data_IF_547165788135
#
_entry.id   IF_547165788135
#
_cell.length_a   1.000
_cell.length_b   1.000
_cell.length_c   1.000
_cell.angle_alpha   90.00
_cell.angle_beta   90.00
_cell.angle_gamma   90.00
#
_symmetry.space_group_name_H-M   'P 1'
#
loop_
_entity.id
_entity.type
_entity.pdbx_description
1 polymer ?
#
# COMPACT_ATOMS: atom_id res chain seq x y z
N UNK A 1 -9.44 -7.34 32.54
CA UNK A 1 -10.09 -8.55 32.60
C UNK A 1 -9.61 -9.62 30.74
N UNK A 2 -9.35 -10.10 30.55
CA UNK A 2 -8.09 -11.01 29.62
C UNK A 2 -9.47 -11.36 29.08
N UNK A 3 -9.25 -11.38 27.68
CA UNK A 3 -9.61 -12.63 25.88
C UNK A 3 -8.83 -12.36 25.22
N UNK A 4 -7.92 -12.51 24.99
CA UNK A 4 -7.22 -13.84 24.80
C UNK A 4 -7.98 -14.40 22.76
N UNK A 5 -6.48 -14.66 21.92
CA UNK A 5 -6.79 -15.37 20.93
C UNK A 5 -7.67 -15.54 19.84
N UNK A 6 -7.56 -14.77 18.85
CA UNK A 6 -8.07 -15.34 17.63
C UNK A 6 -6.69 -16.47 16.47
N UNK A 7 -6.99 -17.46 16.72
CA UNK A 7 -6.11 -18.36 16.00
C UNK A 7 -6.07 -18.06 14.20
N UNK A 8 -5.44 -18.33 13.54
CA UNK A 8 -5.55 -18.05 12.32
C UNK A 8 -6.36 -19.76 11.75
N UNK A 9 -7.49 -19.23 11.16
CA UNK A 9 -8.65 -20.14 10.71
C UNK A 9 -7.61 -21.31 9.13
N UNK A 10 -7.18 -22.15 9.58
CA UNK A 10 -6.86 -22.94 8.50
C UNK A 10 -8.06 -23.24 7.09
N UNK A 11 -7.50 -22.95 5.85
CA UNK A 11 -7.93 -23.26 4.30
C UNK A 11 -8.19 -24.39 4.27
N UNK A 12 -9.35 -25.14 4.36
CA UNK A 12 -9.94 -26.51 3.97
C UNK A 12 -9.77 -26.67 2.17
N UNK A 13 -9.22 -27.01 1.52
CA UNK A 13 -9.28 -26.75 0.20
C UNK A 13 -10.67 -28.39 0.04
N UNK A 14 -11.59 -28.25 -1.07
CA UNK A 14 -12.36 -28.74 -1.77
C UNK A 14 -12.83 -28.10 -3.22
N UNK A 15 -12.34 -28.80 -4.50
CA UNK A 15 -12.62 -28.87 -5.63
C UNK A 15 -12.27 -27.71 -6.71
N UNK A 16 -11.12 -28.04 -7.43
CA UNK A 16 -11.62 -27.69 -9.17
C UNK A 16 -11.94 -26.08 -8.99
N UNK A 17 -10.32 -25.10 -9.29
CA UNK A 17 -10.13 -23.90 -10.10
C UNK A 17 -9.05 -23.79 -10.14
N UNK A 18 -8.64 -23.94 -11.13
CA UNK A 18 -6.98 -23.08 -11.36
C UNK A 18 -7.55 -21.74 -11.45
N UNK A 19 -7.93 -20.79 -10.34
CA UNK A 19 -7.96 -19.46 -10.22
C UNK A 19 -6.88 -19.17 -9.73
N UNK A 20 -5.87 -18.46 -11.15
CA UNK A 20 -5.10 -17.57 -10.97
C UNK A 20 -4.58 -16.99 -9.26
N UNK A 21 -3.90 -18.33 -8.77
CA UNK A 21 -3.99 -17.62 -7.56
C UNK A 21 -2.73 -16.35 -7.21
N UNK A 22 -3.34 -15.16 -7.07
CA UNK A 22 -2.30 -14.10 -7.23
C UNK A 22 -1.39 -14.65 -5.89
N UNK A 23 -0.31 -13.67 -6.03
CA UNK A 23 0.66 -13.97 -5.40
C UNK A 23 0.47 -12.72 -4.27
N UNK A 24 0.45 -12.85 -2.95
CA UNK A 24 0.27 -11.82 -1.73
C UNK A 24 0.39 -11.17 -1.99
N UNK A 25 0.46 -9.45 -1.97
CA UNK A 25 1.02 -8.39 -1.78
C UNK A 25 0.34 -7.70 -0.34
N UNK A 26 1.54 -6.87 0.21
CA UNK A 26 1.29 -6.39 1.46
C UNK A 26 1.79 -4.79 0.89
N UNK A 27 0.82 -3.55 1.11
CA UNK A 27 0.77 -2.66 0.83
C UNK A 27 1.24 -1.16 1.97
N UNK A 28 2.35 -0.54 1.91
CA UNK A 28 2.59 0.20 3.15
C UNK A 28 1.62 1.82 2.55
N UNK A 29 1.08 2.45 3.36
CA UNK A 29 -0.07 3.33 3.13
C UNK A 29 0.04 4.46 3.60
N UNK A 30 -0.04 5.63 3.60
CA UNK A 30 -0.20 6.65 4.72
C UNK A 30 0.32 7.97 4.18
N UNK A 31 0.05 9.02 4.85
CA UNK A 31 0.35 10.36 4.41
C UNK A 31 1.90 10.50 3.81
N UNK A 32 2.23 11.07 3.22
CA UNK A 32 3.76 11.86 2.88
C UNK A 32 4.86 12.23 4.13
N UNK A 33 5.90 11.57 4.17
CA UNK A 33 6.23 12.16 5.16
C UNK A 33 6.51 11.24 6.44
N UNK A 34 5.49 10.47 6.30
CA UNK A 34 5.42 9.08 7.20
C UNK A 34 6.80 8.12 7.33
N UNK A 35 7.46 7.97 6.58
CA UNK A 35 8.31 6.66 6.81
C UNK A 35 8.23 5.60 5.96
N UNK A 36 6.98 5.45 4.85
CA UNK A 36 6.94 4.29 4.41
C UNK A 36 8.14 3.42 3.51
N UNK A 37 8.92 4.29 2.24
CA UNK A 37 9.67 3.63 2.05
C UNK A 37 11.16 2.99 3.25
N UNK A 38 11.28 4.13 3.85
CA UNK A 38 12.31 3.28 4.77
C UNK A 38 11.97 1.91 5.79
N UNK A 39 10.34 2.03 6.21
CA UNK A 39 9.88 1.21 6.71
C UNK A 39 10.23 -0.15 6.08
N UNK A 40 9.37 -0.19 4.95
CA UNK A 40 9.55 -1.05 3.71
C UNK A 40 10.63 -1.78 3.28
N UNK A 41 11.76 -1.06 3.37
CA UNK A 41 12.99 -1.60 3.12
C UNK A 41 13.54 -2.20 4.65
N UNK A 42 13.35 -1.66 5.47
CA UNK A 42 13.67 -2.26 6.70
C UNK A 42 13.04 -3.64 7.00
N UNK A 43 11.53 -4.06 6.81
CA UNK A 43 10.62 -5.06 6.61
C UNK A 43 11.34 -5.88 6.09
N UNK A 44 12.09 -5.91 4.14
CA UNK A 44 12.14 -6.67 2.96
C UNK A 44 13.94 -7.28 3.75
N UNK A 45 14.47 -6.19 4.50
CA UNK A 45 15.60 -6.44 4.78
C UNK A 45 15.73 -7.79 6.22
N UNK A 46 15.06 -7.73 7.08
CA UNK A 46 14.51 -8.88 8.17
C UNK A 46 14.01 -9.94 7.44
N UNK A 47 12.54 -10.33 6.28
CA UNK A 47 12.02 -11.03 5.20
C UNK A 47 13.41 -11.54 4.94
N UNK A 48 14.31 -11.10 3.95
CA UNK A 48 14.97 -11.81 3.62
C UNK A 48 16.19 -13.24 4.73
N UNK A 49 16.68 -12.14 5.61
CA UNK A 49 16.98 -12.42 7.03
C UNK A 49 16.59 -13.75 7.09
N UNK A 50 15.03 -13.81 7.31
CA UNK A 50 14.67 -15.00 7.90
C UNK A 50 14.27 -15.89 6.48
N UNK A 51 15.33 -15.91 5.37
CA UNK A 51 14.72 -16.88 3.67
C UNK A 51 13.43 -16.67 3.18
N UNK A 52 12.84 -15.91 3.47
CA UNK A 52 11.44 -15.44 2.89
C UNK A 52 11.37 -14.28 2.12
N UNK A 53 11.56 -14.90 0.29
CA UNK A 53 12.07 -13.72 -0.53
C UNK A 53 10.73 -13.32 -0.84
N UNK A 54 10.84 -11.84 -1.08
CA UNK A 54 9.75 -10.61 -1.29
C UNK A 54 10.70 -9.37 -2.62
N UNK A 55 9.16 -9.60 -3.35
CA UNK A 55 9.82 -8.59 -4.50
C UNK A 55 9.14 -6.72 -4.14
N UNK A 56 10.35 -5.83 -3.78
CA UNK A 56 9.45 -4.50 -3.73
C UNK A 56 9.35 -3.73 -4.94
N UNK A 57 7.83 -2.96 -4.66
CA UNK A 57 7.74 -2.03 -6.17
C UNK A 57 6.86 -0.95 -4.88
N UNK A 58 6.63 0.00 -6.52
CA UNK A 58 6.09 1.22 -5.73
C UNK A 58 5.19 1.95 -6.72
N UNK A 59 3.95 2.40 -6.26
CA UNK A 59 2.75 2.43 -7.32
C UNK A 59 3.73 4.00 -8.45
N UNK A 60 4.48 4.61 -7.70
CA UNK A 60 5.01 5.78 -8.86
C UNK A 60 6.12 4.97 -9.58
N UNK A 61 6.48 3.88 -9.13
CA UNK A 61 7.92 3.27 -9.94
C UNK A 61 7.77 1.73 -10.52
N UNK A 62 6.72 1.66 -10.80
CA UNK A 62 6.30 -0.04 -11.68
C UNK A 62 6.79 0.23 -12.92
N UNK A 63 8.40 0.30 -12.90
CA UNK A 63 8.73 -0.62 -14.40
C UNK A 63 8.52 0.71 -15.56
N UNK A 64 8.23 0.57 -16.52
CA UNK A 64 7.90 0.71 -18.08
C UNK A 64 6.82 1.63 -17.89
N UNK A 65 5.91 1.51 -16.70
CA UNK A 65 4.98 2.64 -16.33
C UNK A 65 5.56 4.04 -15.46
N UNK A 66 6.56 3.69 -14.80
CA UNK A 66 7.15 5.03 -14.01
C UNK A 66 7.45 6.36 -14.63
N UNK A 67 7.33 6.52 -15.71
CA UNK A 67 8.02 7.86 -16.29
C UNK A 67 6.56 8.55 -16.49
N UNK A 68 5.94 7.41 -17.28
CA UNK A 68 4.06 8.17 -17.70
C UNK A 68 3.71 8.09 -16.65
N UNK A 69 3.52 7.87 -15.29
CA UNK A 69 2.59 7.75 -13.99
C UNK A 69 2.82 9.21 -13.40
N UNK A 70 4.56 9.32 -13.36
CA UNK A 70 5.17 10.87 -13.18
C UNK A 70 4.93 11.88 -14.43
N UNK A 71 5.14 11.54 -15.51
CA UNK A 71 4.32 12.87 -16.16
C UNK A 71 2.96 13.54 -16.39
N UNK A 72 2.16 12.45 -16.23
CA UNK A 72 0.85 12.27 -15.45
C UNK A 72 0.27 13.07 -14.26
N UNK A 73 1.36 12.87 -13.28
CA UNK A 73 1.26 13.50 -12.12
C UNK A 73 1.50 14.80 -12.02
N UNK A 74 2.27 15.72 -12.77
CA UNK A 74 2.73 16.77 -13.08
C UNK A 74 1.06 17.65 -13.54
N UNK A 75 0.50 17.14 -14.05
CA UNK A 75 -0.90 17.82 -15.00
C UNK A 75 -2.35 17.48 -13.80
N UNK A 76 -3.12 18.53 -13.48
CA UNK A 76 -4.36 18.07 -13.03
C UNK A 76 -5.50 17.47 -13.88
N UNK A 77 -5.50 18.15 -14.53
CA UNK A 77 -6.55 18.19 -16.53
C UNK A 77 -6.27 16.67 -16.85
N UNK A 78 -5.13 15.66 -16.25
CA UNK A 78 -4.88 14.45 -16.50
C UNK A 78 -5.00 13.27 -15.58
N UNK A 79 -6.14 13.88 -14.42
CA UNK A 79 -6.21 12.88 -13.00
C UNK A 79 -6.95 12.06 -13.65
N UNK A 80 -7.99 11.34 -14.54
CA UNK A 80 -8.80 10.12 -14.80
C UNK A 80 -8.13 9.54 -15.76
N UNK A 81 -6.98 9.81 -16.23
CA UNK A 81 -5.88 9.13 -17.14
C UNK A 81 -4.89 8.68 -16.66
N UNK A 82 -4.80 9.49 -15.41
CA UNK A 82 -3.69 8.82 -14.42
C UNK A 82 -3.88 7.90 -13.68
N UNK A 83 -5.23 8.01 -12.98
CA UNK A 83 -6.13 6.87 -11.72
C UNK A 83 -6.11 5.58 -13.21
N UNK A 84 -6.30 5.95 -14.03
CA UNK A 84 -6.31 4.54 -15.02
C UNK A 84 -5.18 3.93 -15.25
N UNK A 85 -4.28 4.40 -15.69
CA UNK A 85 -2.67 4.19 -16.13
C UNK A 85 -2.17 3.62 -15.05
N UNK A 86 -2.78 4.18 -13.48
CA UNK A 86 -2.18 3.47 -12.47
C UNK A 86 -2.41 1.99 -12.00
N UNK A 87 -3.92 2.25 -12.10
CA UNK A 87 -4.82 0.78 -12.47
C UNK A 87 -4.37 0.04 -13.20
N UNK A 88 -3.86 0.35 -14.59
CA UNK A 88 -3.02 -0.64 -15.37
C UNK A 88 -1.74 -1.42 -15.21
N UNK A 89 -0.97 -0.49 -14.81
CA UNK A 89 0.44 -0.70 -14.26
C UNK A 89 0.15 -1.37 -13.22
N UNK A 90 -0.63 -1.74 -11.78
CA UNK A 90 -0.86 -2.46 -10.92
C UNK A 90 -1.11 -3.84 -11.51
N UNK A 91 -1.96 -3.75 -12.40
CA UNK A 91 -2.38 -4.97 -12.92
C UNK A 91 -1.29 -5.76 -13.47
N UNK A 92 -0.50 -5.67 -14.50
CA UNK A 92 0.48 -5.75 -14.77
C UNK A 92 1.69 -6.13 -14.00
N UNK A 93 2.13 -5.56 -12.77
CA UNK A 93 2.79 -5.49 -11.85
C UNK A 93 2.15 -6.73 -11.16
N UNK A 94 1.28 -7.07 -10.91
CA UNK A 94 0.78 -8.70 -10.54
C UNK A 94 0.75 -9.77 -11.61
N UNK A 95 0.38 -9.27 -12.86
CA UNK A 95 0.46 -10.63 -13.57
C UNK A 95 2.12 -11.22 -13.67
N UNK A 96 3.02 -10.17 -13.90
CA UNK A 96 4.29 -10.42 -13.89
C UNK A 96 5.43 -10.71 -12.31
N UNK A 97 4.34 -10.63 -11.21
CA UNK A 97 5.58 -10.83 -9.99
C UNK A 97 5.85 -12.62 -9.93
N UNK A 98 6.62 -12.50 -9.31
CA UNK A 98 7.70 -14.04 -8.91
C UNK A 98 7.18 -14.59 -7.83
N UNK A 99 7.06 -13.66 -7.24
CA UNK A 99 7.21 -13.34 -5.17
C UNK A 99 5.95 -12.63 -4.65
N UNK A 100 5.71 -12.61 -3.80
CA UNK A 100 5.35 -11.73 -2.69
C UNK A 100 5.95 -10.71 -2.63
N UNK A 101 4.89 -9.42 -3.00
CA UNK A 101 5.18 -7.99 -3.37
C UNK A 101 5.02 -7.06 -2.14
N UNK A 102 6.03 -6.12 -1.24
CA UNK A 102 6.16 -5.53 -0.60
C UNK A 102 6.08 -3.93 -1.47
N UNK A 103 4.68 -3.48 -1.54
CA UNK A 103 4.46 -2.20 -2.21
C UNK A 103 4.47 -0.89 -1.26
N UNK A 104 5.61 0.21 -1.67
CA UNK A 104 5.36 1.48 -1.30
C UNK A 104 4.09 1.98 -2.39
N UNK A 105 3.03 2.34 -1.60
CA UNK A 105 1.85 2.55 -1.91
C UNK A 105 0.94 1.18 -3.05
N UNK A 106 -0.45 1.38 -2.57
CA UNK A 106 -1.25 0.75 -3.49
C UNK A 106 -2.48 1.66 -4.00
N UNK A 107 -3.84 0.63 -3.89
CA UNK A 107 -5.06 0.74 -4.40
C UNK A 107 -5.11 2.17 -3.30
N UNK A 108 -5.17 2.18 -1.87
CA UNK A 108 -5.83 3.37 -1.04
C UNK A 108 -4.73 4.34 -1.41
N UNK A 109 -3.62 4.64 -2.18
CA UNK A 109 -3.14 5.69 -2.79
C UNK A 109 -4.16 6.16 -3.56
N UNK A 110 -4.72 5.80 -4.19
CA UNK A 110 -5.35 6.49 -5.38
C UNK A 110 -6.73 7.20 -5.26
N UNK A 111 -7.56 6.22 -3.55
CA UNK A 111 -8.36 6.81 -3.30
C UNK A 111 -8.34 7.63 -2.49
N UNK A 112 -7.24 8.30 -1.95
CA UNK A 112 -6.56 9.50 -1.55
C UNK A 112 -6.02 10.58 -2.91
N UNK A 113 -5.50 10.42 -3.32
CA UNK A 113 -5.02 11.49 -4.02
C UNK A 113 -6.11 11.58 -5.59
N UNK A 114 -6.52 11.09 -5.98
CA UNK A 114 -6.82 11.36 -7.52
C UNK A 114 -8.59 11.69 -7.18
N UNK A 115 -9.29 10.90 -5.93
CA UNK A 115 -10.22 11.80 -5.28
C UNK A 115 -10.25 13.41 -4.74
N UNK A 116 -8.33 13.53 -4.20
CA UNK A 116 -8.45 15.14 -4.15
C UNK A 116 -8.39 15.59 -5.66
N UNK A 117 -8.19 14.89 -6.63
CA UNK A 117 -8.41 15.75 -7.97
C UNK A 117 -9.85 15.69 -8.71
N UNK A 118 -10.75 15.06 -7.68
CA UNK A 118 -12.30 15.12 -7.81
C UNK A 118 -12.98 14.48 -8.44
N UNK A 119 -12.68 13.19 -8.45
CA UNK A 119 -12.62 12.04 -9.20
C UNK A 119 -13.83 11.21 -8.02
N UNK A 120 -14.68 10.62 -8.46
CA UNK A 120 -15.65 10.35 -7.45
C UNK A 120 -15.12 8.60 -6.88
N UNK A 121 -14.99 8.55 -5.48
CA UNK A 121 -14.33 7.39 -4.61
C UNK A 121 -15.04 6.49 -5.30
N UNK A 122 -16.05 6.25 -4.85
CA UNK A 122 -16.71 4.63 -6.33
C UNK A 122 -16.65 4.66 -7.55
N UNK A 123 -16.52 5.16 -7.99
CA UNK A 123 -15.85 5.30 -9.14
C UNK A 123 -13.88 4.20 -8.99
N UNK A 124 -13.51 4.73 -8.68
CA UNK A 124 -12.00 4.75 -8.12
C UNK A 124 -12.19 3.23 -7.26
N UNK A 125 -12.78 2.87 -6.97
CA UNK A 125 -13.20 1.83 -5.47
C UNK A 125 -13.21 0.84 -6.87
N UNK A 126 -14.35 1.08 -7.64
CA UNK A 126 -14.73 0.05 -8.53
C UNK A 126 -14.03 -0.36 -9.81
N UNK A 127 -13.12 0.87 -10.14
CA UNK A 127 -11.83 0.22 -11.12
C UNK A 127 -10.60 -0.97 -10.03
N UNK A 128 -10.52 -0.24 -8.74
CA UNK A 128 -9.58 -0.65 -8.46
C UNK A 128 -9.89 -2.22 -7.49
N UNK A 129 -11.01 -2.33 -7.48
CA UNK A 129 -11.60 -3.80 -6.51
C UNK A 129 -11.16 -4.83 -6.94
N UNK A 130 -10.64 -5.59 -8.34
CA UNK A 130 -10.03 -6.33 -8.41
C UNK A 130 -8.67 -6.52 -8.57
N UNK A 131 -7.86 -5.66 -8.33
CA UNK A 131 -6.61 -5.73 -7.43
C UNK A 131 -6.13 -5.58 -6.67
N UNK A 132 -7.45 -5.93 -5.40
CA UNK A 132 -7.49 -5.56 -3.97
C UNK A 132 -7.43 -7.24 -3.62
N UNK A 133 -7.63 -8.52 -4.68
CA UNK A 133 -7.81 -9.95 -4.32
C UNK A 133 -6.24 -9.80 -3.58
N UNK A 134 -6.29 -10.60 -2.72
CA UNK A 134 -4.80 -11.28 -1.99
C UNK A 134 -4.08 -10.02 -1.65
N UNK A 135 -4.81 -9.02 -0.92
CA UNK A 135 -3.76 -7.96 -0.70
C UNK A 135 -4.09 -7.43 0.62
N UNK A 136 -3.15 -7.04 1.02
CA UNK A 136 -3.21 -6.30 2.66
C UNK A 136 -2.70 -5.04 2.67
N UNK A 137 -3.75 -3.96 3.55
CA UNK A 137 -3.10 -2.47 3.60
C UNK A 137 -2.47 -1.83 4.93
N UNK A 138 -1.45 -1.92 5.00
CA UNK A 138 -1.27 -1.24 6.00
C UNK A 138 -0.53 -0.09 6.13
N UNK A 139 -1.57 0.88 7.02
CA UNK A 139 -1.91 2.70 6.81
C UNK A 139 -0.79 2.80 7.97
N UNK A 140 -0.01 3.67 7.66
CA UNK A 140 1.12 4.71 8.89
C UNK A 140 0.41 5.50 9.22
N UNK A 141 0.20 5.86 10.64
CA UNK A 141 -0.29 7.10 11.18
C UNK A 141 0.57 7.88 11.48
N UNK A 142 0.90 8.91 11.56
CA UNK A 142 1.31 10.13 12.41
C UNK A 142 0.77 11.11 12.77
N UNK A 143 0.74 12.12 13.77
CA UNK A 143 -0.18 13.36 13.88
C UNK A 143 0.93 14.64 12.72
N UNK A 144 -0.02 15.56 12.51
CA UNK A 144 0.04 17.01 11.75
C UNK A 144 1.24 17.78 12.03
N UNK A 145 1.45 17.69 13.51
CA UNK A 145 3.25 18.11 13.65
C UNK A 145 3.95 17.10 13.23
N UNK A 146 4.32 16.32 13.73
CA UNK A 146 5.54 15.43 13.29
C UNK A 146 5.64 14.95 11.92
N UNK A 147 4.36 14.81 11.00
CA UNK A 147 4.48 14.93 9.08
C UNK A 147 5.32 16.25 9.08
N UNK A 148 4.43 17.33 10.09
CA UNK A 148 5.35 19.01 9.43
C UNK A 148 6.68 18.59 9.43
N UNK A 149 7.39 18.75 10.64
CA UNK A 149 8.53 18.84 10.90
C UNK A 149 9.52 17.59 9.82
N UNK A 150 8.81 15.80 9.82
CA UNK A 150 9.38 15.09 8.89
C UNK A 150 9.33 15.79 7.28
N UNK A 151 8.44 16.77 6.87
CA UNK A 151 8.29 17.20 5.63
C UNK A 151 9.21 18.61 5.30
N UNK A 152 9.53 19.04 6.23
CA UNK A 152 10.14 20.46 6.20
C UNK A 152 11.94 20.17 6.26
N UNK A 153 12.43 19.11 6.45
CA UNK A 153 13.57 18.09 6.48
C UNK A 153 14.10 17.36 4.99
N UNK A 154 13.48 17.54 3.94
CA UNK A 154 13.55 16.26 3.03
C UNK A 154 13.20 17.25 1.70
N UNK A 155 14.10 17.30 1.07
CA UNK A 155 13.97 17.73 -0.86
C UNK A 155 12.34 16.54 -1.07
N UNK A 156 11.58 17.51 -1.71
CA UNK A 156 10.95 16.91 -2.41
C UNK A 156 10.56 16.97 -3.78
N UNK A 157 10.31 16.18 -4.66
CA UNK A 157 9.66 15.96 -5.60
C UNK A 157 8.51 16.39 -6.08
N UNK A 158 8.68 17.24 -6.38
CA UNK A 158 7.26 18.62 -6.63
C UNK A 158 6.22 17.25 -7.69
N UNK A 159 4.86 17.36 -7.19
CA UNK A 159 3.85 16.86 -8.58
C UNK A 159 2.70 17.63 -7.72
N UNK A 160 1.40 17.72 -8.70
CA UNK A 160 0.54 18.32 -8.95
C UNK A 160 -0.31 18.24 -7.32
N UNK A 161 0.14 16.87 -7.04
CA UNK A 161 -0.64 16.92 -5.44
C UNK A 161 0.02 17.18 -4.25
N UNK A 162 1.24 16.95 -4.27
CA UNK A 162 2.17 17.64 -2.93
C UNK A 162 2.45 19.05 -2.93
N UNK A 163 1.67 19.42 -3.91
CA UNK A 163 2.00 21.20 -3.87
C UNK A 163 0.97 21.92 -3.55
N UNK A 164 -0.11 21.04 -3.28
CA UNK A 164 -2.12 21.47 -3.00
C UNK A 164 -2.59 20.54 -2.40
N UNK A 165 -2.23 19.40 -1.63
CA UNK A 165 -2.87 18.91 -0.60
C UNK A 165 -2.55 19.19 0.38
N UNK A 166 -2.93 19.88 1.22
CA UNK A 166 -2.39 19.99 2.90
C UNK A 166 -2.72 18.80 4.03
N UNK A 167 -1.49 18.45 4.55
CA UNK A 167 -1.03 17.80 5.79
C UNK A 167 -2.78 17.51 6.71
N UNK A 168 -2.91 18.00 6.72
CA UNK A 168 -4.76 17.87 6.97
C UNK A 168 -5.74 17.09 6.72
N UNK A 169 -5.37 17.74 5.14
CA UNK A 169 -6.18 17.50 4.23
C UNK A 169 -6.48 15.77 3.92
N UNK A 170 -4.93 15.49 3.67
CA UNK A 170 -3.66 13.98 3.17
C UNK A 170 -4.42 13.29 4.50
N UNK A 171 -4.37 13.18 5.97
CA UNK A 171 -4.72 12.44 6.92
C UNK A 171 -6.61 12.33 6.69
N UNK A 172 -7.34 12.88 6.26
CA UNK A 172 -8.83 12.80 6.65
C UNK A 172 -8.79 11.88 5.64
N UNK A 173 -8.26 12.32 4.05
CA UNK A 173 -8.59 11.42 2.70
C UNK A 173 -8.02 9.89 2.89
N UNK A 174 -7.15 9.96 3.52
CA UNK A 174 -6.66 8.40 4.28
C UNK A 174 -7.35 7.49 5.25
N UNK A 175 -7.74 8.29 6.09
CA UNK A 175 -8.84 7.51 6.96
C UNK A 175 -10.25 7.26 6.15
N UNK A 176 -10.47 8.11 5.43
CA UNK A 176 -12.09 8.04 5.12
C UNK A 176 -11.82 6.70 3.74
N UNK A 177 -10.24 6.90 2.50
CA UNK A 177 -10.50 5.91 1.95
C UNK A 177 -9.90 4.02 3.04
N UNK A 178 -9.39 4.20 4.21
CA UNK A 178 -9.30 3.21 4.65
C UNK A 178 -10.43 2.66 5.47
N UNK A 179 -11.37 3.42 5.56
CA UNK A 179 -13.09 3.18 6.03
C UNK A 179 -13.78 2.75 5.21
N UNK A 180 -13.46 2.93 3.90
CA UNK A 180 -14.37 2.66 2.48
C UNK A 180 -13.80 1.06 2.52
N UNK A 181 -12.59 0.46 2.31
CA UNK A 181 -11.81 -0.58 1.55
C UNK A 181 -12.57 -1.32 3.19
N UNK A 182 -12.54 -1.30 4.40
CA UNK A 182 -13.06 -1.77 5.59
C UNK A 182 -14.19 -2.50 5.28
N UNK A 183 -15.53 -1.07 5.23
CA UNK A 183 -16.54 -1.81 4.97
C UNK A 183 -16.70 -2.31 4.23
N UNK A 184 -15.85 -2.35 2.95
CA UNK A 184 -15.83 -3.26 1.51
C UNK A 184 -15.32 -4.71 1.79
N UNK A 185 -14.87 -5.06 2.81
CA UNK A 185 -14.06 -6.06 3.45
C UNK A 185 -12.66 -6.60 3.12
N UNK A 186 -12.29 -5.35 2.84
CA UNK A 186 -10.90 -5.32 2.61
C UNK A 186 -9.79 -5.20 3.82
N UNK A 187 -8.54 -5.91 3.76
CA UNK A 187 -7.75 -5.99 4.82
C UNK A 187 -6.79 -4.60 5.59
N UNK A 188 -7.20 -3.93 6.47
CA UNK A 188 -7.02 -2.58 6.47
C UNK A 188 -6.23 -2.71 7.85
N UNK A 189 -4.81 -2.35 8.08
CA UNK A 189 -4.24 -2.26 9.91
C UNK A 189 -3.45 -1.08 9.36
N UNK A 190 -4.01 -0.28 10.70
CA UNK A 190 -3.52 0.67 11.22
C UNK A 190 -2.29 0.56 11.87
N UNK A 191 -1.23 1.20 11.92
CA UNK A 191 0.12 1.27 12.38
C UNK A 191 0.40 2.45 13.06
N UNK A 192 0.59 3.03 14.03
CA UNK A 192 1.01 4.09 15.03
C UNK A 192 2.18 3.73 14.58
N UNK A 193 2.84 4.89 13.59
CA UNK A 193 4.32 5.04 13.34
C UNK A 193 5.28 6.50 13.90
N UNK A 194 4.34 6.93 15.28
CA UNK A 194 5.13 7.75 16.15
C UNK A 194 6.65 7.43 16.79
N UNK A 195 5.82 5.52 17.47
CA UNK A 195 6.74 4.20 17.98
C UNK A 195 8.41 4.20 16.96
N UNK A 196 9.31 3.87 17.56
CA UNK A 196 10.70 3.74 17.16
C UNK A 196 10.48 2.95 15.57
N UNK A 197 10.83 3.21 14.84
CA UNK A 197 10.86 2.30 13.33
C UNK A 197 11.90 0.89 13.63
N UNK A 198 12.72 0.42 13.95
CA UNK A 198 13.05 -0.68 14.26
C UNK A 198 11.64 -1.65 14.78
N UNK A 199 11.32 -1.13 15.96
CA UNK A 199 10.22 -1.84 16.57
C UNK A 199 9.18 -2.45 16.17
N UNK A 200 8.94 -0.97 15.10
CA UNK A 200 7.92 -1.52 13.85
C UNK A 200 8.28 -2.53 13.41
N UNK A 201 9.28 -2.46 12.47
CA UNK A 201 9.64 -3.30 11.71
C UNK A 201 9.99 -4.80 12.17
N UNK A 202 10.61 -5.14 12.81
CA UNK A 202 10.70 -6.07 13.74
C UNK A 202 8.79 -6.83 13.84
N UNK A 203 8.31 -6.05 14.22
CA UNK A 203 6.94 -6.59 14.91
C UNK A 203 6.38 -6.82 13.31
N UNK A 204 6.36 -6.19 12.45
CA UNK A 204 5.07 -6.24 11.24
C UNK A 204 5.85 -7.48 10.28
N UNK A 205 7.41 -7.19 10.31
CA UNK A 205 8.47 -8.76 9.80
C UNK A 205 7.78 -9.69 10.42
N UNK A 206 7.69 -10.41 11.56
CA UNK A 206 7.61 -11.51 12.36
C UNK A 206 6.00 -11.46 11.91
N UNK A 207 4.87 -10.81 12.00
CA UNK A 207 3.55 -11.17 11.50
C UNK A 207 3.87 -11.53 9.79
N UNK A 208 4.38 -10.96 9.43
CA UNK A 208 4.38 -11.24 7.73
C UNK A 208 5.19 -12.38 7.37
N UNK A 209 5.98 -13.12 8.11
CA UNK A 209 7.19 -13.89 7.73
C UNK A 209 5.84 -15.83 7.96
N UNK A 210 5.19 -15.40 9.01
CA UNK A 210 4.06 -16.61 9.10
C UNK A 210 3.02 -16.22 7.96
N UNK A 211 2.68 -15.48 7.32
CA UNK A 211 2.11 -15.06 6.83
C UNK A 211 2.39 -15.68 4.86
N UNK A 212 3.95 -15.45 4.84
CA UNK A 212 4.13 -15.17 3.30
C UNK A 212 4.87 -16.57 3.54
N UNK A 213 5.43 -17.31 4.24
CA UNK A 213 6.73 -18.53 4.47
C UNK A 213 5.46 -20.03 3.56
N UNK A 214 4.45 -19.74 3.45
CA UNK A 214 3.77 -21.06 2.79
C UNK A 214 3.90 -20.41 1.25
N UNK A 215 4.57 -19.17 0.59
CA UNK A 215 4.99 -18.46 -0.74
C UNK A 215 6.10 -19.43 -1.09
N UNK A 216 6.87 -19.81 -0.15
CA UNK A 216 8.50 -20.47 -0.73
C UNK A 216 8.62 -21.35 -2.03
N UNK A 217 9.21 -20.64 -2.97
CA UNK A 217 9.04 -21.77 -3.94
C UNK A 217 10.06 -23.35 -3.09
N UNK A 218 9.92 -24.12 -2.89
CA UNK A 218 10.42 -25.12 -2.85
C UNK A 218 11.89 -25.50 -3.73
#
# INVERSE_FOLDING_TARGET
MRRDGRSWGTMTDSGSDRETQWLPIVALEGPSGVGKTTLLRAIAERLTRAAIPVEMASNNDSGRWGPVIRDLALDPDRSLTLALATAAARAELREVARRPLLCDRYVLSTLVYQRFAGIPINYLYSVNRPLLAASVTIVLQLDADELTERRRGRPRKSDWFKDRLGINREIELYDEASALLEQNGHRVRIVDASADESTIADRLSAELASSLAKFHPS
#
